data_IF_530801178461
#
_entry.id   IF_530801178461
#
_cell.length_a   1.000
_cell.length_b   1.000
_cell.length_c   1.000
_cell.angle_alpha   90.00
_cell.angle_beta   90.00
_cell.angle_gamma   90.00
#
_symmetry.space_group_name_H-M   'P 1'
#
loop_
_entity.id
_entity.type
_entity.pdbx_description
1 polymer ?
#
# COMPACT_ATOMS: atom_id res chain seq x y z
N UNK A 1 -9.66 11.93 -8.03
CA UNK A 1 -9.74 11.47 -6.24
C UNK A 1 -9.51 12.70 -5.98
N UNK A 2 -8.58 13.34 -5.59
CA UNK A 2 -8.15 14.98 -5.71
C UNK A 2 -9.47 16.18 -6.18
N UNK A 3 -9.22 15.94 -7.81
CA UNK A 3 -10.21 16.61 -8.50
C UNK A 3 -11.74 16.59 -8.37
N UNK A 4 -11.97 15.12 -8.29
CA UNK A 4 -13.63 15.17 -7.73
C UNK A 4 -13.61 15.57 -5.81
N UNK A 5 -12.76 15.48 -5.32
CA UNK A 5 -12.68 16.27 -3.67
C UNK A 5 -13.34 17.87 -4.39
N UNK A 6 -11.81 18.29 -4.64
CA UNK A 6 -11.97 19.82 -5.53
C UNK A 6 -13.48 20.22 -5.62
N UNK A 7 -14.40 19.46 -7.27
CA UNK A 7 -14.92 20.10 -7.84
C UNK A 7 -16.48 19.73 -7.07
N UNK A 8 -16.38 18.75 -6.08
CA UNK A 8 -17.52 17.88 -5.02
C UNK A 8 -17.60 19.05 -4.22
N UNK A 9 -16.68 19.73 -3.30
CA UNK A 9 -16.93 21.03 -2.72
C UNK A 9 -16.99 22.28 -3.47
N UNK A 10 -16.46 22.71 -4.15
CA UNK A 10 -17.20 23.87 -4.96
C UNK A 10 -18.14 23.82 -5.18
N UNK A 11 -18.68 22.59 -6.01
CA UNK A 11 -20.28 22.24 -5.73
C UNK A 11 -20.92 22.58 -4.96
N UNK A 12 -20.77 21.67 -3.80
CA UNK A 12 -21.43 22.48 -2.75
C UNK A 12 -21.62 23.87 -2.01
N UNK A 13 -20.83 24.26 -2.65
CA UNK A 13 -20.89 26.03 -1.85
C UNK A 13 -20.79 26.74 -3.01
N UNK A 14 -20.19 26.43 -4.32
CA UNK A 14 -21.12 27.46 -4.66
C UNK A 14 -22.27 27.13 -6.16
N UNK A 15 -22.64 26.38 -5.42
CA UNK A 15 -24.02 25.63 -6.39
C UNK A 15 -24.03 25.80 -7.77
N UNK A 16 -23.23 24.83 -8.69
CA UNK A 16 -22.97 24.86 -9.75
C UNK A 16 -23.43 23.76 -10.49
N UNK A 17 -24.77 24.00 -10.30
CA UNK A 17 -25.61 22.90 -10.90
C UNK A 17 -25.67 22.61 -12.02
N UNK A 18 -25.30 23.16 -12.77
CA UNK A 18 -24.63 23.01 -14.72
C UNK A 18 -23.21 21.88 -14.37
N UNK A 19 -22.66 21.74 -13.57
CA UNK A 19 -21.41 20.37 -13.62
C UNK A 19 -21.61 20.02 -12.22
N UNK A 20 -22.62 19.77 -11.60
CA UNK A 20 -22.84 18.93 -10.55
C UNK A 20 -22.23 17.14 -10.50
N UNK A 21 -22.41 16.81 -11.79
CA UNK A 21 -21.92 15.23 -12.11
C UNK A 21 -20.27 15.94 -12.12
N UNK A 22 -19.53 16.31 -12.47
CA UNK A 22 -18.40 16.52 -12.53
C UNK A 22 -17.54 15.83 -11.50
N UNK A 23 -17.79 16.39 -10.59
CA UNK A 23 -16.82 15.94 -8.81
C UNK A 23 -17.25 14.52 -9.01
N UNK A 24 -18.45 14.11 -8.87
CA UNK A 24 -18.66 12.72 -8.52
C UNK A 24 -18.29 11.95 -9.67
N UNK A 25 -18.54 12.01 -10.86
CA UNK A 25 -18.05 11.29 -11.96
C UNK A 25 -16.56 11.24 -11.56
N UNK A 26 -15.38 12.25 -11.76
CA UNK A 26 -13.90 12.30 -11.57
C UNK A 26 -13.79 11.20 -10.53
N UNK A 27 -14.52 11.42 -8.87
CA UNK A 27 -14.25 10.61 -8.19
C UNK A 27 -14.40 8.67 -8.39
N UNK A 28 -15.57 8.29 -8.59
CA UNK A 28 -15.94 6.95 -9.24
C UNK A 28 -14.47 6.54 -10.15
N UNK A 29 -14.60 7.39 -11.67
CA UNK A 29 -13.58 7.10 -11.94
C UNK A 29 -11.69 7.03 -11.15
N UNK A 30 -11.53 7.96 -10.58
CA UNK A 30 -10.85 7.50 -9.74
C UNK A 30 -10.47 6.52 -8.86
N UNK A 31 -11.89 5.99 -7.87
CA UNK A 31 -11.89 5.11 -7.15
C UNK A 31 -11.34 3.61 -8.05
N UNK A 32 -12.48 3.31 -9.44
CA UNK A 32 -12.56 2.37 -10.03
C UNK A 32 -11.05 2.23 -10.77
N UNK A 33 -9.98 2.85 -11.30
CA UNK A 33 -8.80 2.78 -11.75
C UNK A 33 -7.85 2.74 -9.99
N UNK A 34 -8.11 3.11 -8.96
CA UNK A 34 -7.38 2.89 -7.67
C UNK A 34 -7.36 1.41 -7.54
N UNK A 35 -8.56 0.94 -7.69
CA UNK A 35 -9.11 -0.63 -6.88
C UNK A 35 -8.37 -1.56 -7.78
N UNK A 36 -8.75 -1.07 -9.47
CA UNK A 36 -7.85 -1.71 -10.31
C UNK A 36 -6.33 -1.99 -10.00
N UNK A 37 -6.04 -0.92 -9.71
CA UNK A 37 -4.14 -0.82 -9.72
C UNK A 37 -3.62 -1.63 -8.58
N UNK A 38 -4.81 -2.04 -7.43
CA UNK A 38 -4.43 -2.19 -6.19
C UNK A 38 -4.62 -3.96 -5.96
N UNK A 39 -5.25 -4.21 -7.17
CA UNK A 39 -5.16 -5.52 -7.34
C UNK A 39 -4.31 -6.52 -7.83
N UNK A 40 -3.37 -5.38 -8.48
CA UNK A 40 -1.94 -5.45 -9.22
C UNK A 40 -0.79 -5.37 -8.19
N UNK A 41 -0.81 -4.22 -7.75
CA UNK A 41 -0.10 -3.31 -7.08
C UNK A 41 0.88 -3.96 -6.06
N UNK A 42 0.00 -4.55 -5.08
CA UNK A 42 1.14 -5.61 -3.41
C UNK A 42 2.10 -6.31 -4.14
N UNK A 43 1.44 -7.24 -5.62
CA UNK A 43 2.49 -8.02 -6.23
C UNK A 43 3.39 -7.73 -6.93
N UNK A 44 3.07 -6.89 -7.65
CA UNK A 44 4.43 -6.11 -8.62
C UNK A 44 5.22 -5.51 -7.43
N UNK A 45 4.83 -4.88 -6.29
CA UNK A 45 6.23 -4.20 -5.56
C UNK A 45 6.37 -5.64 -4.86
N UNK A 46 6.04 -6.81 -4.35
CA UNK A 46 6.50 -7.95 -4.10
C UNK A 46 7.96 -8.56 -4.69
N UNK A 47 7.51 -8.56 -6.18
CA UNK A 47 8.62 -9.14 -6.50
C UNK A 47 9.65 -7.98 -7.56
N UNK A 48 9.08 -6.54 -7.61
CA UNK A 48 10.63 -5.43 -7.26
C UNK A 48 11.21 -5.62 -6.45
N UNK A 49 11.23 -5.96 -5.48
CA UNK A 49 11.60 -6.27 -4.22
C UNK A 49 12.66 -7.05 -4.06
N UNK A 50 11.63 -8.25 -4.56
CA UNK A 50 12.78 -9.81 -4.10
C UNK A 50 14.02 -9.63 -5.55
N UNK A 51 13.24 -9.08 -6.72
CA UNK A 51 14.10 -9.45 -7.88
C UNK A 51 15.63 -7.93 -7.89
N UNK A 52 15.16 -6.52 -6.91
CA UNK A 52 15.98 -5.32 -7.55
C UNK A 52 15.84 -5.03 -8.86
N UNK A 53 14.84 -5.88 -9.35
CA UNK A 53 14.85 -4.92 -10.54
C UNK A 53 13.36 -4.57 -11.06
N UNK A 54 13.23 -2.93 -11.04
CA UNK A 54 12.27 -2.12 -11.16
C UNK A 54 11.15 -3.00 -12.58
N UNK A 55 11.92 -3.29 -13.90
CA UNK A 55 11.63 -3.70 -14.90
C UNK A 55 10.47 -5.07 -14.32
N UNK A 56 10.65 -5.75 -13.53
CA UNK A 56 9.82 -7.09 -12.71
C UNK A 56 8.57 -6.70 -12.36
N UNK A 57 8.43 -5.06 -12.20
CA UNK A 57 7.23 -4.80 -11.81
C UNK A 57 6.49 -4.34 -12.90
N UNK A 58 6.71 -4.61 -14.13
CA UNK A 58 5.67 -4.07 -15.53
C UNK A 58 5.53 -5.50 -16.09
N UNK A 59 6.00 -6.80 -15.74
CA UNK A 59 5.65 -8.31 -15.88
C UNK A 59 4.39 -8.63 -15.68
N UNK A 60 3.09 -7.76 -16.59
CA UNK A 60 1.58 -7.74 -16.30
C UNK A 60 1.30 -9.67 -15.98
N UNK A 61 1.81 -10.20 -17.26
CA UNK A 61 1.03 -11.62 -17.62
C UNK A 61 1.52 -12.28 -16.13
N UNK A 62 2.84 -12.49 -15.90
CA UNK A 62 3.11 -12.91 -14.98
C UNK A 62 2.49 -12.68 -13.22
N UNK A 63 2.42 -11.47 -13.18
CA UNK A 63 1.98 -10.91 -12.01
C UNK A 63 0.61 -11.43 -11.74
N UNK A 64 -0.24 -11.11 -12.68
CA UNK A 64 -1.76 -11.84 -12.98
C UNK A 64 -1.61 -12.97 -12.80
N UNK A 65 -1.25 -14.12 -13.73
CA UNK A 65 -0.99 -15.43 -13.62
C UNK A 65 -1.18 -16.11 -12.04
N UNK A 66 0.11 -15.13 -11.25
CA UNK A 66 0.02 -15.08 -9.55
C UNK A 66 -1.14 -15.02 -8.80
N UNK A 67 -1.49 -13.88 -8.87
CA UNK A 67 -2.82 -13.37 -8.45
C UNK A 67 -4.02 -14.24 -8.88
N UNK A 68 -3.91 -14.81 -10.03
CA UNK A 68 -5.28 -15.64 -10.27
C UNK A 68 -5.12 -16.85 -9.94
N UNK A 69 -4.09 -17.56 -9.34
CA UNK A 69 -3.73 -18.57 -8.92
C UNK A 69 -3.88 -18.60 -7.33
N UNK A 70 -3.83 -17.46 -6.55
CA UNK A 70 -3.39 -17.75 -5.26
C UNK A 70 -4.58 -16.43 -4.76
N UNK A 71 -5.78 -16.33 -5.74
CA UNK A 71 -7.25 -15.08 -5.55
C UNK A 71 -7.30 -15.08 -3.62
N UNK A 72 -7.68 -16.03 -3.06
CA UNK A 72 -7.74 -16.04 -1.77
C UNK A 72 -6.71 -15.39 -1.11
N UNK A 73 -5.26 -15.25 -1.32
CA UNK A 73 -4.33 -14.88 -0.47
C UNK A 73 -4.27 -13.28 -0.81
N UNK A 74 -4.33 -12.86 -1.91
CA UNK A 74 -4.50 -11.67 -2.69
C UNK A 74 -6.07 -10.99 -1.81
N UNK A 75 -7.35 -11.51 -1.73
CA UNK A 75 -8.36 -11.37 -0.90
C UNK A 75 -7.69 -10.68 0.42
N UNK A 76 -7.14 -11.79 1.06
CA UNK A 76 -6.90 -11.59 2.56
C UNK A 76 -5.75 -10.27 2.77
N UNK A 77 -4.83 -10.38 2.01
CA UNK A 77 -3.74 -9.01 2.07
C UNK A 77 -4.71 -7.93 1.64
N UNK A 78 -5.56 -7.55 1.07
CA UNK A 78 -6.41 -6.56 0.51
C UNK A 78 -6.94 -6.11 2.34
N UNK A 79 -8.20 -7.01 2.50
CA UNK A 79 -8.58 -7.20 4.03
C UNK A 79 -7.35 -6.65 4.75
N UNK A 80 -6.38 -6.98 5.09
CA UNK A 80 -5.30 -6.66 6.09
C UNK A 80 -4.29 -5.78 5.85
N UNK A 81 -4.72 -4.52 4.53
CA UNK A 81 -4.29 -3.47 3.89
C UNK A 81 -5.50 -2.32 4.40
N UNK A 82 -6.45 -3.01 4.03
CA UNK A 82 -7.85 -2.05 4.49
C UNK A 82 -8.29 -1.66 6.26
N UNK A 83 -7.59 -2.89 6.92
CA UNK A 83 -7.84 -2.87 8.78
C UNK A 83 -6.95 -2.42 9.47
N UNK A 84 -5.89 -2.52 8.80
CA UNK A 84 -4.28 -1.97 8.99
C UNK A 84 -4.64 0.22 8.60
N UNK A 85 -5.21 0.34 7.71
CA UNK A 85 -5.50 1.44 7.13
C UNK A 85 -6.85 2.43 8.04
N UNK A 86 -7.43 1.45 9.32
CA UNK A 86 -8.55 2.39 10.19
C UNK A 86 -7.41 3.17 11.24
N UNK A 87 -6.63 2.43 11.39
CA UNK A 87 -5.90 3.28 12.98
C UNK A 87 -4.82 4.66 12.46
N UNK A 88 -4.52 3.95 11.14
CA UNK A 88 -4.30 5.16 10.53
C UNK A 88 -4.90 6.55 10.18
N UNK A 89 -6.41 6.11 9.80
CA UNK A 89 -7.31 6.94 9.47
C UNK A 89 -7.74 7.83 11.05
N UNK A 90 -8.18 7.07 12.10
CA UNK A 90 -8.21 7.50 13.47
C UNK A 90 -6.78 8.28 13.72
N UNK A 91 -5.62 8.08 13.61
CA UNK A 91 -4.85 8.85 13.82
C UNK A 91 -4.47 10.47 13.45
N UNK A 92 -4.76 9.98 11.69
CA UNK A 92 -4.95 11.49 11.13
C UNK A 92 -6.36 11.98 11.48
N UNK A 93 -7.61 11.87 12.22
CA UNK A 93 -8.43 12.68 12.21
C UNK A 93 -8.65 12.65 13.34
N UNK A 94 -7.82 12.54 14.35
CA UNK A 94 -8.20 13.08 16.14
C UNK A 94 -7.15 14.35 16.10
N UNK A 95 -5.98 14.73 15.54
CA UNK A 95 -5.87 15.97 15.56
C UNK A 95 -6.43 17.06 15.87
N UNK A 96 -7.67 16.65 14.68
CA UNK A 96 -8.93 17.76 14.39
C UNK A 96 -9.32 17.80 15.87
N UNK A 97 -9.66 16.85 16.78
CA UNK A 97 -10.58 16.86 18.34
C UNK A 97 -9.52 17.24 19.27
N UNK A 98 -8.32 17.21 19.03
CA UNK A 98 -7.23 17.42 20.27
C UNK A 98 -7.64 18.75 20.85
N UNK A 99 -7.47 19.95 20.53
CA UNK A 99 -7.99 20.76 21.52
C UNK A 99 -9.56 20.62 22.44
N UNK A 100 -10.39 19.45 21.54
CA UNK A 100 -11.70 19.26 22.52
C UNK A 100 -11.56 18.98 23.51
N UNK A 101 -10.06 17.69 23.40
CA UNK A 101 -9.76 16.73 24.61
C UNK A 101 -8.94 17.42 25.58
N UNK A 102 -8.03 18.22 25.29
CA UNK A 102 -7.07 18.97 26.05
C UNK A 102 -7.29 20.67 25.39
N UNK A 103 -8.12 20.86 26.52
CA UNK A 103 -8.61 23.15 25.77
C UNK A 103 -7.10 23.55 26.23
N UNK A 104 -5.69 22.84 26.40
CA UNK A 104 -4.58 23.93 26.79
C UNK A 104 -4.20 24.09 25.13
N UNK A 105 -4.26 23.28 24.83
CA UNK A 105 -3.83 22.66 23.23
C UNK A 105 -4.07 23.82 22.28
N UNK A 106 -5.43 24.76 22.49
CA UNK A 106 -6.00 25.72 21.98
C UNK A 106 -5.37 26.91 21.74
N UNK A 107 -4.52 26.94 22.77
CA UNK A 107 -3.88 28.29 23.35
C UNK A 107 -2.26 28.51 23.10
N UNK A 108 -1.92 27.45 22.38
CA UNK A 108 -0.49 27.14 21.97
C UNK A 108 -0.41 28.04 20.68
N UNK A 109 0.78 28.78 20.93
CA UNK A 109 1.80 29.39 19.86
C UNK A 109 2.15 28.45 18.59
N UNK A 110 1.96 29.20 17.37
CA UNK A 110 2.21 28.28 16.19
C UNK A 110 3.61 27.69 16.14
N UNK A 111 4.63 28.04 16.59
CA UNK A 111 5.95 27.39 17.15
C UNK A 111 5.99 26.22 18.13
N UNK A 112 4.86 26.44 19.32
CA UNK A 112 4.77 25.00 19.93
C UNK A 112 3.78 24.05 19.14
N UNK A 113 2.80 24.72 18.90
CA UNK A 113 2.03 23.76 17.89
C UNK A 113 2.78 22.80 17.04
N UNK A 114 3.47 23.42 16.12
CA UNK A 114 3.77 22.57 14.98
C UNK A 114 5.28 20.97 16.08
N UNK A 115 5.58 21.49 17.54
CA UNK A 115 6.95 20.96 18.42
C UNK A 115 5.93 19.60 18.66
N UNK A 116 4.62 20.12 18.96
CA UNK A 116 3.64 19.04 19.76
C UNK A 116 3.00 18.38 18.42
N UNK A 117 2.61 18.61 17.48
CA UNK A 117 2.53 17.72 16.20
C UNK A 117 3.42 16.69 16.06
N UNK A 118 4.73 17.76 15.34
CA UNK A 118 5.97 16.59 15.12
C UNK A 118 6.21 15.59 15.89
N UNK A 119 5.91 15.68 17.12
CA UNK A 119 6.08 14.70 18.59
C UNK A 119 5.05 13.54 18.68
N UNK A 120 3.79 13.87 17.82
CA UNK A 120 2.45 12.98 17.90
C UNK A 120 2.55 12.21 16.37
N UNK A 121 3.01 12.81 15.34
CA UNK A 121 3.48 11.74 14.35
C UNK A 121 4.58 11.12 14.19
N UNK A 122 5.58 11.67 15.18
CA UNK A 122 6.67 10.55 15.08
C UNK A 122 6.67 9.78 16.18
N UNK A 123 5.45 9.68 17.29
CA UNK A 123 4.70 8.09 17.62
C UNK A 123 3.84 7.45 17.00
N UNK A 124 2.95 8.43 16.10
CA UNK A 124 2.27 7.41 15.28
C UNK A 124 3.04 7.01 14.15
N UNK A 125 4.05 7.28 13.56
CA UNK A 125 5.12 7.19 12.92
C UNK A 125 5.87 5.29 13.52
N UNK A 126 5.84 4.82 14.45
CA UNK A 126 6.55 3.83 15.34
C UNK A 126 4.86 2.88 14.82
N UNK A 127 3.45 2.84 14.63
CA UNK A 127 2.78 2.19 14.52
C UNK A 127 2.95 1.93 12.89
N UNK A 128 2.54 3.39 11.96
CA UNK A 128 2.76 2.62 10.92
C UNK A 128 3.73 2.47 10.24
N UNK A 129 4.68 2.52 10.42
CA UNK A 129 6.05 1.80 9.88
C UNK A 129 6.45 0.10 9.72
N UNK A 130 6.06 -0.54 11.34
CA UNK A 130 5.95 -1.47 11.65
C UNK A 130 4.31 -2.23 10.79
N UNK A 131 3.32 -1.61 10.61
CA UNK A 131 2.02 -2.03 9.93
C UNK A 131 2.41 -2.25 8.48
N UNK A 132 3.40 -0.90 7.67
CA UNK A 132 3.90 -0.85 6.35
C UNK A 132 4.85 -2.32 6.07
N UNK A 133 5.90 -2.85 7.00
CA UNK A 133 6.39 -3.55 6.83
C UNK A 133 5.98 -4.95 6.91
N UNK A 134 4.79 -5.45 7.94
CA UNK A 134 3.97 -6.39 7.89
C UNK A 134 3.67 -6.44 6.58
N UNK A 135 2.33 -5.96 6.12
CA UNK A 135 2.31 -5.60 4.75
C UNK A 135 3.07 -5.93 3.52
N UNK A 136 4.37 -5.74 3.86
CA UNK A 136 5.46 -5.67 2.94
C UNK A 136 6.00 -7.47 2.87
N UNK A 137 5.77 -7.86 3.95
CA UNK A 137 6.12 -8.82 4.12
C UNK A 137 5.25 -10.15 4.00
N UNK A 138 3.98 -10.01 4.34
CA UNK A 138 2.47 -10.72 4.03
C UNK A 138 3.01 -10.89 2.36
N UNK A 139 2.97 -9.80 1.97
CA UNK A 139 2.86 -9.78 0.57
C UNK A 139 4.08 -10.67 -0.55
N UNK A 140 5.36 -10.43 0.07
CA UNK A 140 6.74 -10.86 -0.03
C UNK A 140 5.83 -12.87 0.13
N UNK A 141 5.37 -12.95 1.16
CA UNK A 141 5.22 -14.04 1.68
C UNK A 141 4.25 -14.89 0.23
N UNK A 142 3.32 -14.50 0.05
CA UNK A 142 2.12 -14.65 -0.69
C UNK A 142 3.02 -14.51 -2.03
N UNK A 143 3.61 -13.60 -2.30
CA UNK A 143 4.67 -14.09 -3.97
C UNK A 143 4.98 -15.18 -4.01
N UNK A 144 6.58 -15.38 -3.14
CA UNK A 144 6.81 -16.52 -2.88
C UNK A 144 6.12 -17.65 -2.93
N UNK A 145 5.57 -17.71 -2.28
CA UNK A 145 4.60 -19.15 -2.09
C UNK A 145 3.56 -19.52 -3.21
N UNK A 146 3.55 -18.56 -3.37
CA UNK A 146 2.96 -18.33 -5.35
C UNK A 146 3.53 -18.70 -6.46
N UNK A 147 4.52 -18.03 -6.66
CA UNK A 147 6.00 -18.75 -7.56
C UNK A 147 6.17 -20.16 -7.43
N UNK A 148 6.24 -20.72 -6.49
CA UNK A 148 7.02 -21.47 -5.95
C UNK A 148 6.46 -22.67 -6.47
N UNK A 149 4.42 -22.46 -6.04
CA UNK A 149 3.24 -23.18 -6.62
C UNK A 149 3.14 -23.48 -7.78
N UNK A 150 3.40 -21.92 -8.72
CA UNK A 150 3.32 -21.78 -10.20
C UNK A 150 4.57 -22.71 -11.08
N UNK A 151 5.67 -22.65 -10.46
CA UNK A 151 6.96 -23.28 -10.95
C UNK A 151 6.47 -24.63 -10.56
N UNK A 152 6.27 -25.51 -9.73
CA UNK A 152 5.92 -26.62 -9.48
C UNK A 152 5.07 -27.76 -10.19
N UNK A 153 3.66 -26.66 -10.49
CA UNK A 153 2.42 -26.39 -11.61
C UNK A 153 2.64 -26.50 -12.70
N UNK A 154 3.94 -26.15 -13.29
CA UNK A 154 4.49 -26.12 -14.70
C UNK A 154 3.49 -24.82 -15.22
N UNK A 155 3.11 -24.21 -14.44
CA UNK A 155 2.52 -22.27 -14.91
C UNK A 155 3.09 -21.46 -15.16
N UNK A 156 4.58 -21.69 -14.80
CA UNK A 156 5.23 -20.60 -15.05
C UNK A 156 6.51 -21.00 -15.65
N UNK A 157 7.55 -21.42 -16.69
CA UNK A 157 8.70 -21.87 -17.07
C UNK A 157 9.58 -20.97 -16.38
N UNK A 158 10.60 -21.79 -16.36
CA UNK A 158 11.53 -21.37 -15.35
C UNK A 158 12.19 -20.23 -15.93
N UNK A 159 12.04 -20.20 -17.88
CA UNK A 159 12.76 -18.92 -18.26
C UNK A 159 11.81 -17.32 -17.92
N UNK A 160 10.73 -17.70 -17.36
CA UNK A 160 9.97 -16.50 -16.50
C UNK A 160 10.60 -15.45 -15.83
N UNK A 161 11.72 -16.88 -15.15
CA UNK A 161 12.41 -15.99 -14.20
C UNK A 161 13.48 -15.09 -13.87
N UNK A 162 13.89 -14.41 -13.12
CA UNK A 162 14.76 -13.81 -13.09
C UNK A 162 16.06 -14.00 -12.48
N UNK A 163 16.81 -14.37 -12.30
CA UNK A 163 18.16 -14.92 -12.17
C UNK A 163 18.45 -15.15 -10.35
N UNK A 164 17.79 -14.05 -9.40
CA UNK A 164 17.43 -14.29 -8.34
C UNK A 164 17.03 -14.74 -7.80
N UNK A 165 15.29 -15.13 -8.53
CA UNK A 165 14.51 -16.10 -8.25
C UNK A 165 15.26 -17.45 -8.29
N UNK A 166 15.73 -17.58 -9.97
CA UNK A 166 16.34 -18.72 -9.81
C UNK A 166 17.18 -19.77 -8.90
N UNK A 167 18.42 -18.25 -8.94
CA UNK A 167 19.51 -19.27 -8.12
C UNK A 167 18.79 -19.19 -6.32
N UNK A 168 17.98 -18.30 -6.18
CA UNK A 168 17.01 -18.87 -4.59
C UNK A 168 16.05 -19.73 -4.63
N UNK A 169 15.67 -20.42 -5.60
CA UNK A 169 14.84 -21.77 -5.72
C UNK A 169 15.94 -22.75 -5.64
N UNK A 170 17.09 -22.79 -6.61
CA UNK A 170 18.08 -23.66 -6.69
C UNK A 170 18.69 -24.35 -5.52
N UNK A 171 19.36 -22.65 -4.95
CA UNK A 171 19.91 -23.05 -3.26
C UNK A 171 18.90 -23.52 -2.65
N UNK A 172 18.13 -23.69 -2.57
CA UNK A 172 17.05 -24.01 -1.77
C UNK A 172 16.58 -25.51 -1.69
N UNK A 173 16.54 -25.92 -3.45
CA UNK A 173 16.18 -27.05 -3.67
C UNK A 173 14.51 -27.64 -3.50
N UNK A 174 14.20 -26.11 -3.88
CA UNK A 174 12.46 -25.51 -3.77
C UNK A 174 11.71 -26.24 -5.04
N UNK A 175 12.47 -27.03 -6.23
CA UNK A 175 11.85 -27.22 -7.57
C UNK A 175 11.49 -28.72 -7.43
N UNK A 176 11.77 -29.31 -6.47
CA UNK A 176 11.14 -30.68 -6.46
C UNK A 176 10.18 -30.74 -5.81
N UNK A 177 9.19 -31.29 -6.65
CA UNK A 177 7.99 -31.79 -6.73
C UNK A 177 7.07 -32.10 -5.03
N UNK A 178 6.72 -31.29 -4.24
CA UNK A 178 5.89 -31.89 -3.15
C UNK A 178 4.60 -32.02 -3.29
N UNK A 179 4.24 -33.05 -3.73
CA UNK A 179 2.96 -33.40 -3.11
C UNK A 179 1.98 -32.61 -2.00
N UNK A 180 0.93 -32.21 -2.31
CA UNK A 180 0.36 -31.01 -1.41
C UNK A 180 -0.21 -31.97 0.25
N UNK A 181 0.69 -31.62 1.09
CA UNK A 181 0.11 -31.98 2.39
C UNK A 181 -1.24 -30.61 2.68
N UNK A 182 -2.82 -31.90 2.54
CA UNK A 182 -4.00 -31.44 2.94
C UNK A 182 -3.82 -31.46 4.29
N UNK A 183 -4.06 -30.54 5.12
CA UNK A 183 -4.32 -30.29 6.51
C UNK A 183 -5.01 -29.03 6.68
N UNK A 184 -6.46 -28.86 6.61
CA UNK A 184 -7.45 -28.10 7.79
C UNK A 184 -8.31 -27.56 7.32
N UNK A 185 -9.69 -27.46 8.10
CA UNK A 185 -11.13 -28.07 7.98
C UNK A 185 -11.34 -26.51 6.87
N UNK A 186 -10.75 -25.45 6.72
CA UNK A 186 -11.06 -24.16 5.58
C UNK A 186 -11.30 -24.72 4.37
N UNK A 187 -11.21 -25.89 4.17
CA UNK A 187 -11.35 -26.73 2.72
C UNK A 187 -12.70 -26.69 1.79
N UNK A 188 -13.67 -26.56 2.51
CA UNK A 188 -15.19 -26.28 2.11
C UNK A 188 -14.69 -24.75 1.53
N UNK A 189 -14.62 -23.84 2.05
CA UNK A 189 -14.23 -22.71 1.63
C UNK A 189 -13.50 -22.47 0.86
N UNK A 190 -12.58 -23.32 0.49
CA UNK A 190 -11.24 -22.98 -0.33
C UNK A 190 -11.91 -23.85 -1.82
N UNK A 191 -12.69 -25.05 -1.28
CA UNK A 191 -12.97 -26.04 -3.09
C UNK A 191 -14.45 -24.40 -3.40
N UNK A 192 -15.33 -24.27 -2.63
CA UNK A 192 -16.51 -23.19 -3.08
C UNK A 192 -15.92 -22.16 -4.27
N UNK A 193 -14.77 -21.71 -3.11
CA UNK A 193 -13.71 -20.25 -3.83
C UNK A 193 -13.42 -20.99 -4.79
N UNK A 194 -12.95 -22.12 -5.08
CA UNK A 194 -12.61 -22.45 -6.80
C UNK A 194 -13.33 -22.26 -7.97
N UNK A 195 -14.53 -22.16 -7.17
CA UNK A 195 -15.69 -22.82 -8.45
C UNK A 195 -15.84 -20.80 -9.60
N UNK A 196 -16.70 -21.40 -10.68
CA UNK A 196 -16.64 -20.05 -11.34
C UNK A 196 -17.33 -18.49 -10.42
N UNK A 197 -18.48 -19.47 -9.60
CA UNK A 197 -19.52 -18.39 -8.84
C UNK A 197 -18.38 -17.76 -7.67
N UNK A 198 -17.48 -18.95 -6.77
CA UNK A 198 -16.69 -18.47 -5.70
C UNK A 198 -15.73 -17.38 -5.89
N UNK A 199 -14.75 -17.58 -7.56
CA UNK A 199 -14.22 -16.61 -7.58
C UNK A 199 -14.21 -15.18 -8.11
N UNK A 200 -15.69 -15.15 -8.82
CA UNK A 200 -16.85 -14.16 -9.14
C UNK A 200 -16.58 -13.42 -7.53
N UNK A 201 -17.75 -13.64 -6.92
CA UNK A 201 -17.79 -13.36 -5.60
C UNK A 201 -16.74 -12.93 -4.64
N UNK A 202 -15.92 -13.46 -4.91
CA UNK A 202 -14.44 -13.06 -3.77
C UNK A 202 -13.95 -11.57 -4.71
N UNK A 203 -13.86 -12.30 -6.33
CA UNK A 203 -13.59 -10.99 -6.90
C UNK A 203 -14.40 -9.45 -6.40
N UNK A 204 -15.36 -9.32 -6.50
CA UNK A 204 -16.21 -8.36 -5.79
C UNK A 204 -15.81 -7.86 -4.38
N UNK A 205 -15.84 -9.04 -3.81
CA UNK A 205 -15.65 -8.84 -2.19
C UNK A 205 -14.29 -8.16 -2.36
N UNK A 206 -13.10 -8.46 -2.74
CA UNK A 206 -11.43 -7.74 -2.81
C UNK A 206 -11.87 -6.23 -3.20
N UNK A 207 -12.82 -5.97 -4.58
CA UNK A 207 -12.87 -4.66 -4.86
C UNK A 207 -13.41 -3.75 -3.84
N UNK A 208 -14.85 -4.21 -2.99
CA UNK A 208 -15.36 -3.96 -2.08
C UNK A 208 -14.46 -3.19 -1.05
N UNK A 209 -13.28 -4.26 -0.69
CA UNK A 209 -12.63 -4.42 0.66
C UNK A 209 -11.61 -2.69 0.28
N UNK A 210 -10.78 -3.09 -1.34
CA UNK A 210 -10.20 -1.84 -1.38
C UNK A 210 -11.06 -0.62 -1.92
N UNK A 211 -12.61 -0.28 -2.25
CA UNK A 211 -13.44 0.70 -1.75
C UNK A 211 -13.34 0.96 -0.55
N UNK A 212 -13.75 0.33 0.45
CA UNK A 212 -13.41 0.55 1.97
C UNK A 212 -12.04 0.99 2.52
N UNK A 213 -10.88 0.82 2.35
CA UNK A 213 -10.07 1.49 1.77
C UNK A 213 -9.63 2.50 1.95
N UNK A 214 -10.29 3.06 0.52
CA UNK A 214 -9.93 4.04 0.19
C UNK A 214 -11.20 5.12 1.04
N UNK A 215 -12.31 4.75 0.81
CA UNK A 215 -13.29 5.47 1.79
C UNK A 215 -12.86 6.11 2.89
N UNK A 216 -12.54 5.19 3.61
CA UNK A 216 -11.44 5.84 4.90
C UNK A 216 -10.28 6.60 4.90
N UNK A 217 -9.64 7.35 4.00
CA UNK A 217 -8.79 7.84 3.13
C UNK A 217 -10.17 9.62 2.87
N UNK A 218 -10.95 9.36 1.98
CA UNK A 218 -11.99 10.42 1.91
C UNK A 218 -12.78 10.98 3.37
N UNK A 219 -12.77 10.19 4.46
CA UNK A 219 -13.94 9.86 5.09
C UNK A 219 -12.40 10.72 6.36
N UNK A 220 -11.30 10.68 6.26
CA UNK A 220 -10.00 11.93 6.73
C UNK A 220 -9.87 12.85 6.80
N UNK A 221 -10.03 12.83 5.14
CA UNK A 221 -9.74 13.89 4.46
C UNK A 221 -10.92 15.24 4.58
N UNK A 222 -12.54 14.26 4.97
CA UNK A 222 -14.10 15.21 5.47
C UNK A 222 -13.09 15.91 6.72
N UNK A 223 -13.33 15.29 7.82
CA UNK A 223 -12.47 15.62 9.06
C UNK A 223 -11.29 16.15 9.20
N UNK A 224 -10.18 15.96 8.59
CA UNK A 224 -9.00 16.78 8.94
C UNK A 224 -8.71 16.61 6.95
N UNK A 225 -9.07 18.26 6.95
CA UNK A 225 -8.23 18.42 5.25
C UNK A 225 -6.76 18.86 5.53
N UNK A 226 -5.85 18.00 4.98
CA UNK A 226 -4.65 18.16 4.94
C UNK A 226 -3.85 18.44 3.51
N UNK A 227 -4.70 19.20 2.72
CA UNK A 227 -4.39 19.45 0.97
C UNK A 227 -4.16 18.16 0.38
N UNK A 228 -3.44 18.79 -1.07
CA UNK A 228 -3.37 17.67 -1.89
C UNK A 228 -2.15 16.54 -2.22
N UNK A 229 -1.42 16.72 -1.00
CA UNK A 229 -0.67 15.52 -0.61
C UNK A 229 -1.04 14.50 -0.27
N UNK A 230 -1.98 14.43 0.69
CA UNK A 230 -2.92 13.25 1.08
C UNK A 230 -3.10 12.43 0.22
N UNK A 231 -3.66 12.59 -0.87
CA UNK A 231 -3.79 12.00 -2.22
C UNK A 231 -3.35 11.37 -2.72
N UNK A 232 -1.71 11.82 -2.83
CA UNK A 232 -0.76 11.20 -3.59
C UNK A 232 0.37 10.99 -3.20
N UNK A 233 0.17 10.41 -1.42
CA UNK A 233 0.67 9.61 -0.61
C UNK A 233 -0.29 8.61 0.16
N UNK A 234 -0.55 7.00 -0.41
CA UNK A 234 -1.16 6.56 0.57
C UNK A 234 -0.09 5.86 1.43
N UNK A 235 -0.26 5.96 2.98
CA UNK A 235 1.06 5.39 3.73
C UNK A 235 1.23 4.30 3.74
N UNK A 236 0.30 3.27 3.44
CA UNK A 236 0.56 1.92 3.68
C UNK A 236 1.33 0.84 1.92
N UNK A 237 1.03 1.82 1.04
CA UNK A 237 1.04 2.24 -0.13
C UNK A 237 2.35 1.84 -0.98
N UNK A 238 2.57 3.34 -0.66
CA UNK A 238 3.92 4.08 -1.30
C UNK A 238 4.86 3.86 -0.15
N UNK A 239 4.79 5.09 0.65
CA UNK A 239 5.87 5.75 1.51
C UNK A 239 5.40 5.51 2.87
N UNK A 240 6.01 4.95 3.77
CA UNK A 240 5.45 5.31 5.08
C UNK A 240 5.28 6.67 5.78
N UNK A 241 5.40 7.31 5.22
CA UNK A 241 5.68 9.27 5.12
C UNK A 241 4.34 9.60 5.84
N UNK A 242 4.17 9.61 7.72
CA UNK A 242 3.04 10.06 8.25
C UNK A 242 3.45 11.57 9.06
N UNK A 243 3.76 12.19 7.91
CA UNK A 243 3.97 13.65 8.47
C UNK A 243 2.56 14.58 7.66
N UNK A 244 1.61 15.31 8.40
CA UNK A 244 0.63 15.85 7.79
C UNK A 244 0.67 16.79 8.79
N UNK A 245 1.20 17.54 8.60
CA UNK A 245 1.23 19.51 9.12
C UNK A 245 -0.01 20.11 8.38
N UNK A 246 -0.63 20.64 9.01
CA UNK A 246 -1.73 21.93 8.12
C UNK A 246 -1.17 22.50 6.99
N UNK A 247 -1.86 22.47 5.87
CA UNK A 247 -0.88 23.19 4.81
C UNK A 247 -0.85 24.40 5.56
N UNK A 248 -1.73 25.83 6.31
CA UNK A 248 -1.77 26.84 6.94
C UNK A 248 -0.96 27.01 7.95
N UNK A 249 -0.09 25.75 8.98
CA UNK A 249 0.88 25.93 9.05
C UNK A 249 2.88 25.57 8.56
N UNK A 250 2.55 24.79 7.45
CA UNK A 250 4.15 24.75 7.03
C UNK A 250 4.22 23.71 5.26
N UNK A 251 5.10 23.99 5.14
CA UNK A 251 5.56 23.99 3.44
C UNK A 251 5.76 22.40 3.68
N UNK A 252 4.77 21.28 3.48
CA UNK A 252 4.88 19.53 3.36
C UNK A 252 5.97 19.07 2.04
N UNK A 253 6.04 19.91 1.24
CA UNK A 253 7.08 19.77 0.56
C UNK A 253 8.84 19.90 0.85
N UNK A 254 9.04 20.88 1.43
CA UNK A 254 10.12 20.73 2.37
C UNK A 254 10.68 19.32 2.86
N UNK A 255 9.98 19.06 4.04
CA UNK A 255 10.40 17.79 4.80
C UNK A 255 9.79 16.34 3.52
N UNK A 256 9.33 16.75 2.50
CA UNK A 256 9.70 15.63 1.46
C UNK A 256 11.26 14.96 0.26
N UNK A 257 11.42 16.48 0.53
CA UNK A 257 12.55 16.30 -0.39
C UNK A 257 13.48 15.94 0.82
N UNK A 258 14.08 16.71 2.19
CA UNK A 258 14.23 16.08 2.69
C UNK A 258 14.22 14.48 3.30
N UNK A 259 13.53 13.85 3.32
CA UNK A 259 13.29 12.44 3.31
C UNK A 259 13.38 11.78 2.31
N UNK A 260 13.60 12.19 1.20
CA UNK A 260 14.35 11.67 -0.35
C UNK A 260 15.36 11.80 -0.30
N UNK A 261 16.21 12.76 0.17
CA UNK A 261 17.24 13.10 0.43
C UNK A 261 18.18 12.12 1.49
N UNK A 262 17.64 12.22 2.96
CA UNK A 262 17.81 10.76 3.82
C UNK A 262 18.16 9.45 2.93
N UNK A 263 16.96 9.16 2.22
CA UNK A 263 16.96 7.84 1.67
C UNK A 263 17.89 7.20 0.44
N UNK A 264 17.92 8.32 -0.14
CA UNK A 264 19.04 8.21 -1.38
C UNK A 264 20.27 8.01 -0.82
N UNK A 265 20.77 9.80 0.72
CA UNK A 265 21.65 8.89 1.16
C UNK A 265 22.24 7.37 1.63
N UNK A 266 20.89 7.35 2.26
CA UNK A 266 21.37 5.76 2.70
C UNK A 266 21.50 4.67 1.69
N UNK A 267 20.79 4.73 0.88
CA UNK A 267 21.58 3.69 -0.11
C UNK A 267 22.41 4.28 -1.20
N UNK A 268 22.99 5.53 -1.19
CA UNK A 268 24.19 5.50 -1.79
C UNK A 268 25.15 4.74 -0.25
N UNK A 269 25.06 4.79 0.80
CA UNK A 269 25.52 4.39 1.87
C UNK A 269 25.67 3.16 1.42
N UNK A 270 24.69 2.53 1.54
CA UNK A 270 24.54 0.60 1.40
C UNK A 270 25.09 0.57 0.01
N UNK A 271 25.39 1.10 -1.01
CA UNK A 271 26.13 0.62 -2.06
C UNK A 271 27.61 0.68 -2.39
N UNK A 272 27.90 1.77 -1.41
CA UNK A 272 29.54 1.64 -0.87
C UNK A 272 29.76 0.70 -0.27
N UNK A 273 29.27 0.29 0.90
CA UNK A 273 29.50 -0.70 1.67
C UNK A 273 29.51 -2.03 1.32
N UNK A 274 28.56 -2.30 -0.08
CA UNK A 274 28.49 -3.52 -0.94
C UNK A 274 29.80 -3.25 -1.71
N UNK A 275 30.30 -1.82 -2.35
CA UNK A 275 31.53 -1.94 -3.09
C UNK A 275 32.54 -2.42 -2.69
N UNK A 276 32.64 -1.42 -1.00
CA UNK A 276 33.95 -2.09 -0.60
C UNK A 276 34.46 -3.37 0.19
N UNK A 277 33.04 -4.20 0.38
CA UNK A 277 33.01 -5.88 0.55
C UNK A 277 33.66 -6.44 -0.80
N UNK A 278 32.93 -6.31 -1.73
CA UNK A 278 33.42 -6.63 -2.84
C UNK A 278 34.97 -6.36 -3.44
N UNK A 279 35.87 -5.18 -2.87
CA UNK A 279 37.54 -5.22 -3.04
C UNK A 279 37.80 -5.92 -2.02
N UNK A 280 37.43 -6.36 -0.87
CA UNK A 280 38.16 -7.46 0.34
C UNK A 280 38.24 -8.38 -0.42
N UNK A 281 37.33 -8.89 -1.06
CA UNK A 281 37.44 -10.37 -1.71
C UNK A 281 38.29 -10.36 -2.63
N UNK A 282 38.87 -9.56 -3.15
CA UNK A 282 39.96 -9.65 -4.64
C UNK A 282 41.30 -9.37 -3.67
#
# INVERSE_FOLDING_TARGET
>A
MLFGWYDGWNNSFNKGYEQFSVGPGVSVLGILLFITAMLYVPMAQARQAVTGNWRCFYQFRLIWTLVRRRWLACFGLATLYSFCSVPIMILSSVVMFLPNINPKLADLTPAETIQFLNRYFFWSALFVFPAFVALRLVAARIYGSTLLKAIQTGAITQDALVESEWRALHRLNLIQVEPPRLRHPVWRIVTWAGTRAGRGTFGFLTGLVWFFFLAQLYIAQFFNYRGATVWLNQTLVQLPWFHHLLATIGNPWGDFFVAAAVVFVAWRLKRFVIRLKAFRQH
#
